data_IF_182052776069
#
_entry.id   IF_182052776069
#
_cell.length_a   1.000
_cell.length_b   1.000
_cell.length_c   1.000
_cell.angle_alpha   90.00
_cell.angle_beta   90.00
_cell.angle_gamma   90.00
#
_symmetry.space_group_name_H-M   'P 1'
#
loop_
_entity.id
_entity.type
_entity.pdbx_description
1 polymer ?
#
# COMPACT_ATOMS: atom_id res chain seq x y z
N UNK A 1 10.04 10.24 10.84
CA UNK A 1 9.65 9.37 9.66
C UNK A 1 10.97 9.59 8.59
N UNK A 2 11.65 10.62 8.59
CA UNK A 2 12.82 10.99 7.66
C UNK A 2 14.27 9.93 8.04
N UNK A 3 14.15 9.48 9.19
CA UNK A 3 15.42 8.71 10.08
C UNK A 3 14.91 7.34 9.37
N UNK A 4 14.01 6.83 8.94
CA UNK A 4 13.59 5.45 8.18
C UNK A 4 14.21 5.31 7.28
N UNK A 5 13.80 6.77 6.12
CA UNK A 5 14.26 6.57 4.73
C UNK A 5 15.97 6.91 5.08
N UNK A 6 16.44 7.38 5.64
CA UNK A 6 18.05 7.54 5.61
C UNK A 6 18.85 6.19 6.33
N UNK A 7 18.28 5.56 6.44
CA UNK A 7 18.58 3.81 6.77
C UNK A 7 18.39 3.22 5.72
N UNK A 8 17.59 3.48 5.46
CA UNK A 8 16.77 2.44 3.89
C UNK A 8 17.83 2.87 2.88
N UNK A 9 18.01 4.36 2.80
CA UNK A 9 18.69 4.86 1.54
C UNK A 9 20.68 4.12 1.74
N UNK A 10 20.81 3.53 2.72
CA UNK A 10 22.21 3.06 2.94
C UNK A 10 22.47 1.75 3.04
N UNK A 11 23.48 1.16 2.16
CA UNK A 11 23.95 -0.82 2.37
C UNK A 11 23.61 -0.85 3.69
N UNK A 12 22.61 -2.44 3.86
CA UNK A 12 22.69 -2.44 5.14
C UNK A 12 22.60 -4.29 5.19
N UNK A 13 23.50 -4.70 6.15
CA UNK A 13 24.03 -5.94 6.40
C UNK A 13 23.23 -6.48 6.96
N UNK A 14 22.42 -8.11 6.63
CA UNK A 14 21.93 -8.79 7.74
C UNK A 14 22.65 -9.59 8.13
N UNK A 15 23.40 -9.87 9.55
CA UNK A 15 23.95 -10.78 10.46
C UNK A 15 23.16 -12.05 10.30
N UNK A 16 21.90 -12.21 10.49
CA UNK A 16 21.25 -13.62 10.65
C UNK A 16 21.13 -14.36 8.93
N UNK A 17 21.07 -13.74 8.05
CA UNK A 17 20.55 -14.11 6.76
C UNK A 17 21.91 -14.06 6.06
N UNK A 18 23.51 -13.18 6.81
CA UNK A 18 24.70 -13.23 5.98
C UNK A 18 24.48 -12.76 4.35
N UNK A 19 23.56 -11.48 4.43
CA UNK A 19 23.48 -10.76 3.13
C UNK A 19 23.38 -9.39 3.09
N UNK A 20 23.59 -8.44 2.02
CA UNK A 20 23.66 -7.16 1.80
C UNK A 20 22.98 -6.78 0.87
N UNK A 21 21.71 -5.85 2.01
CA UNK A 21 20.61 -5.18 1.14
C UNK A 21 21.03 -4.01 0.55
N UNK A 22 21.03 -3.88 -1.06
CA UNK A 22 21.19 -2.68 -1.63
C UNK A 22 20.04 -1.80 -1.20
N UNK A 23 20.87 -0.47 -1.59
CA UNK A 23 20.83 0.91 -0.82
C UNK A 23 18.76 1.51 -1.39
N UNK A 24 17.90 1.76 -1.01
CA UNK A 24 16.88 2.24 -1.68
C UNK A 24 16.73 4.13 -1.97
N UNK A 25 16.29 4.24 -2.77
CA UNK A 25 15.99 5.51 -2.85
C UNK A 25 14.24 6.15 -3.19
N UNK A 26 14.35 7.17 -2.91
CA UNK A 26 13.20 8.23 -3.10
C UNK A 26 12.48 8.01 -4.80
N UNK A 27 11.68 7.77 -5.32
CA UNK A 27 10.91 7.45 -6.38
C UNK A 27 10.36 8.95 -7.10
N UNK A 28 9.57 9.67 -6.30
CA UNK A 28 8.65 10.11 -6.56
C UNK A 28 9.27 11.56 -6.40
N UNK A 29 10.21 12.28 -5.34
CA UNK A 29 10.87 13.55 -4.85
C UNK A 29 12.53 13.49 -4.74
N UNK A 30 12.66 14.52 -5.60
CA UNK A 30 14.21 14.66 -5.78
C UNK A 30 14.86 15.38 -4.85
N UNK A 31 13.97 16.09 -4.26
CA UNK A 31 14.30 16.53 -3.09
C UNK A 31 15.25 15.58 -2.27
N UNK A 32 14.34 14.63 -1.56
CA UNK A 32 14.27 13.60 -0.53
C UNK A 32 15.46 12.43 -1.19
N UNK A 33 15.18 12.55 -2.37
CA UNK A 33 16.16 11.16 -2.93
C UNK A 33 17.79 11.51 -2.44
N UNK A 34 18.06 13.14 -3.24
CA UNK A 34 19.49 13.91 -2.80
C UNK A 34 19.68 13.69 -1.70
N UNK A 35 18.85 13.53 -0.49
CA UNK A 35 19.65 13.49 1.15
C UNK A 35 20.41 12.23 1.10
N UNK A 36 20.66 11.64 0.74
CA UNK A 36 21.22 10.39 1.01
C UNK A 36 21.99 10.05 -0.57
N UNK A 37 23.23 10.13 -0.68
CA UNK A 37 23.11 9.72 -2.36
C UNK A 37 24.60 8.62 -2.37
N UNK A 38 23.70 7.30 -2.26
CA UNK A 38 24.33 6.15 -2.48
C UNK A 38 24.37 5.82 -3.83
N UNK A 39 25.53 5.79 -4.84
CA UNK A 39 25.66 5.17 -5.59
C UNK A 39 24.88 3.62 -6.16
N UNK A 40 23.75 3.36 -7.37
CA UNK A 40 23.47 2.41 -7.37
C UNK A 40 21.90 2.02 -6.41
N UNK A 41 21.72 3.24 -6.10
CA UNK A 41 20.78 3.14 -5.18
C UNK A 41 19.07 2.81 -6.02
N UNK A 42 18.36 1.42 -4.85
CA UNK A 42 17.10 0.86 -6.35
C UNK A 42 16.34 1.93 -5.96
N UNK A 43 15.39 2.82 -6.73
CA UNK A 43 14.16 4.23 -6.90
C UNK A 43 12.74 3.11 -6.47
N UNK A 44 12.79 2.71 -5.46
CA UNK A 44 11.69 2.07 -4.88
C UNK A 44 10.58 2.27 -3.96
N UNK A 45 11.17 3.59 -3.36
CA UNK A 45 10.14 4.62 -2.10
C UNK A 45 9.23 5.06 -2.56
N UNK A 46 8.35 5.23 -2.40
CA UNK A 46 7.44 6.47 -3.06
C UNK A 46 7.30 7.19 -1.52
N UNK A 47 6.90 8.47 -1.84
CA UNK A 47 6.64 9.61 -0.44
C UNK A 47 5.60 9.94 -0.50
N UNK A 48 4.71 10.16 0.01
CA UNK A 48 3.71 10.82 0.04
C UNK A 48 3.53 12.21 1.13
N UNK A 49 3.78 13.65 0.43
CA UNK A 49 3.51 14.50 1.42
C UNK A 49 2.07 14.92 1.63
N UNK A 50 1.25 14.74 2.37
CA UNK A 50 -0.48 14.49 2.01
C UNK A 50 -0.84 16.00 3.07
N UNK A 51 -1.97 16.66 1.63
CA UNK A 51 -2.30 17.53 2.29
C UNK A 51 -3.78 17.31 2.68
N UNK A 52 -5.08 18.01 3.38
CA UNK A 52 -6.19 17.66 3.69
C UNK A 52 -6.55 17.17 2.47
N UNK A 53 -6.42 18.33 1.50
CA UNK A 53 -7.03 17.69 0.19
C UNK A 53 -6.55 16.85 -0.33
N UNK A 54 -5.57 16.52 -0.56
CA UNK A 54 -4.92 15.34 -0.94
C UNK A 54 -5.80 13.71 -0.57
N UNK A 55 -5.92 13.92 0.87
CA UNK A 55 -6.11 13.01 1.56
C UNK A 55 -7.55 12.72 1.35
N UNK A 56 -8.08 13.90 1.40
CA UNK A 56 -10.28 13.52 1.22
C UNK A 56 -9.97 12.63 0.06
N UNK A 57 -9.38 13.42 -0.96
CA UNK A 57 -9.02 13.23 -2.77
C UNK A 57 -9.04 11.40 -2.84
N UNK A 58 -8.04 11.21 -2.02
CA UNK A 58 -7.24 9.37 -2.01
C UNK A 58 -8.44 9.00 -0.92
N UNK A 59 -9.20 9.52 0.10
CA UNK A 59 -10.40 8.59 0.71
C UNK A 59 -11.86 8.79 -0.41
N UNK A 60 -11.67 9.33 -0.98
CA UNK A 60 -12.73 9.01 -2.43
C UNK A 60 -12.14 8.11 -3.43
N UNK A 61 -11.33 8.03 -3.82
CA UNK A 61 -10.31 7.46 -4.94
C UNK A 61 -10.55 5.73 -4.14
N UNK A 62 -10.22 5.37 -3.07
CA UNK A 62 -10.19 4.58 -2.33
C UNK A 62 -11.16 3.83 -2.23
N UNK A 63 -12.62 4.88 -1.86
CA UNK A 63 -13.93 4.17 -1.84
C UNK A 63 -14.74 3.98 -3.24
N UNK A 64 -14.20 4.50 -4.09
CA UNK A 64 -14.74 4.67 -5.86
C UNK A 64 -13.98 3.13 -5.94
N UNK A 65 -12.87 2.63 -5.97
CA UNK A 65 -12.63 1.18 -5.75
C UNK A 65 -13.01 0.70 -5.50
N UNK A 66 -13.51 0.46 -4.20
CA UNK A 66 -13.96 -0.57 -3.85
C UNK A 66 -15.64 -0.46 -3.95
N UNK A 67 -15.85 0.45 -4.56
CA UNK A 67 -17.43 0.29 -4.99
C UNK A 67 -17.55 0.07 -6.08
N UNK A 68 -16.80 0.13 -6.56
CA UNK A 68 -16.47 -0.38 -8.55
C UNK A 68 -15.96 -1.82 -8.77
N UNK A 69 -15.48 -2.51 -7.63
CA UNK A 69 -14.88 -3.55 -7.48
C UNK A 69 -13.41 -3.80 -8.08
N UNK A 70 -12.51 -2.87 -8.08
CA UNK A 70 -11.41 -2.50 -8.49
C UNK A 70 -9.97 -3.13 -7.89
N UNK A 71 -10.46 -2.88 -6.20
CA UNK A 71 -10.06 -4.43 -5.20
C UNK A 71 -11.38 -4.84 -4.68
N UNK A 72 -10.55 -6.60 -4.96
CA UNK A 72 -11.24 -7.54 -4.05
C UNK A 72 -10.33 -8.18 -2.87
N UNK A 73 -10.97 -7.43 -1.98
CA UNK A 73 -10.46 -8.12 -0.57
C UNK A 73 -10.38 -9.43 -0.46
N UNK A 74 -9.78 -10.24 0.08
CA UNK A 74 -9.59 -11.26 0.93
C UNK A 74 -10.96 -12.25 1.65
N UNK A 75 -11.82 -13.43 1.46
CA UNK A 75 -12.97 -13.57 2.03
C UNK A 75 -12.48 -13.71 3.53
N UNK A 76 -13.29 -14.06 4.36
CA UNK A 76 -13.55 -14.01 5.87
C UNK A 76 -12.71 -15.11 6.66
N UNK A 77 -11.91 -14.75 7.37
CA UNK A 77 -11.09 -15.73 8.25
C UNK A 77 -11.63 -16.89 8.28
N UNK A 78 -12.88 -16.44 8.85
CA UNK A 78 -13.68 -18.15 9.40
C UNK A 78 -13.69 -18.81 7.97
N UNK A 79 -14.09 -18.01 6.65
CA UNK A 79 -14.59 -18.89 5.35
C UNK A 79 -13.14 -19.44 5.21
N UNK A 80 -11.78 -18.85 5.32
CA UNK A 80 -10.73 -19.20 4.76
C UNK A 80 -10.55 -20.42 5.43
N UNK A 81 -10.48 -20.64 6.92
CA UNK A 81 -10.24 -21.82 7.74
C UNK A 81 -10.93 -23.22 7.45
N UNK A 82 -11.86 -22.97 7.04
CA UNK A 82 -13.01 -23.73 6.31
C UNK A 82 -12.63 -24.69 5.30
N UNK A 83 -12.49 -23.62 4.03
CA UNK A 83 -12.44 -23.54 2.55
C UNK A 83 -11.02 -23.65 2.17
N UNK A 84 -10.08 -22.73 2.44
CA UNK A 84 -8.75 -22.12 2.00
C UNK A 84 -7.81 -22.96 2.41
N UNK A 85 -7.44 -22.79 3.90
CA UNK A 85 -6.66 -22.93 4.52
C UNK A 85 -6.09 -24.85 4.43
N UNK A 86 -7.11 -25.54 4.69
CA UNK A 86 -6.87 -26.89 4.73
C UNK A 86 -6.50 -27.04 3.36
N UNK A 87 -7.23 -26.57 2.47
CA UNK A 87 -6.17 -26.96 1.00
C UNK A 87 -4.82 -26.70 0.64
N UNK A 88 -3.86 -26.28 1.74
CA UNK A 88 -2.67 -26.32 1.91
C UNK A 88 -1.95 -26.92 2.81
N UNK A 89 -1.24 -27.85 2.31
CA UNK A 89 -0.72 -29.37 2.59
C UNK A 89 0.33 -28.48 3.77
N UNK A 90 0.90 -27.52 3.12
CA UNK A 90 2.55 -27.14 4.44
C UNK A 90 1.42 -26.41 5.97
N UNK A 91 -0.05 -26.11 5.60
CA UNK A 91 -0.59 -25.63 6.66
C UNK A 91 -1.05 -26.48 7.82
N UNK A 92 -1.80 -27.67 7.16
CA UNK A 92 -2.04 -28.79 7.68
C UNK A 92 -0.91 -29.38 8.40
N UNK A 93 0.51 -29.39 7.80
CA UNK A 93 1.68 -30.42 8.46
C UNK A 93 2.28 -29.48 9.26
N UNK A 94 1.91 -28.16 9.18
CA UNK A 94 2.37 -26.99 9.66
C UNK A 94 2.88 -27.79 11.94
N UNK A 95 3.99 -28.08 12.32
CA UNK A 95 4.66 -28.44 13.77
C UNK A 95 4.30 -26.87 14.42
N UNK A 96 4.96 -25.87 14.39
CA UNK A 96 5.03 -25.27 15.11
C UNK A 96 3.75 -23.85 14.99
N UNK A 97 3.34 -22.80 15.82
CA UNK A 97 1.89 -22.19 15.58
C UNK A 97 2.45 -21.55 15.00
N UNK A 98 3.48 -20.12 14.75
CA UNK A 98 3.89 -19.59 14.02
C UNK A 98 3.64 -20.03 12.43
N UNK A 99 4.33 -21.56 12.07
CA UNK A 99 4.42 -22.15 10.66
C UNK A 99 2.52 -21.68 10.17
N UNK A 100 1.53 -22.14 10.85
CA UNK A 100 0.13 -22.03 10.88
C UNK A 100 -0.40 -20.14 10.68
N UNK A 101 0.22 -19.57 11.59
CA UNK A 101 0.07 -18.47 11.39
C UNK A 101 0.32 -17.40 10.40
N UNK A 102 1.22 -17.98 9.94
CA UNK A 102 2.00 -17.40 8.47
C UNK A 102 0.74 -17.71 7.27
N UNK A 103 -0.22 -18.37 7.14
CA UNK A 103 -0.96 -18.38 6.26
C UNK A 103 -2.16 -18.17 6.68
N UNK A 104 -2.75 -17.72 7.97
CA UNK A 104 -3.48 -17.05 8.54
C UNK A 104 -3.55 -15.56 8.05
N UNK A 105 -2.57 -15.25 8.53
CA UNK A 105 -2.08 -13.73 8.79
C UNK A 105 -2.41 -13.02 7.81
N UNK A 106 -2.86 -13.24 6.14
CA UNK A 106 -3.34 -12.68 5.38
C UNK A 106 -5.02 -12.36 5.97
N UNK A 107 -5.41 -13.34 6.07
CA UNK A 107 -6.98 -12.76 6.10
C UNK A 107 -7.43 -12.20 7.61
N UNK A 108 -6.44 -12.65 8.45
CA UNK A 108 -6.57 -11.62 9.95
C UNK A 108 -6.70 -10.53 9.39
N UNK A 109 -5.56 -9.61 8.81
CA UNK A 109 -5.21 -8.31 8.26
C UNK A 109 -5.79 -7.46 7.61
N UNK A 110 -6.84 -8.82 6.73
CA UNK A 110 -7.80 -8.24 5.86
C UNK A 110 -9.45 -8.16 6.54
N UNK A 111 -9.11 -8.64 7.58
CA UNK A 111 -10.45 -8.44 8.71
C UNK A 111 -9.84 -6.92 9.38
N UNK A 112 -9.20 -7.47 10.07
CA UNK A 112 -8.64 -6.14 10.85
C UNK A 112 -8.48 -5.21 9.91
N UNK A 113 -8.41 -4.99 8.77
CA UNK A 113 -8.05 -3.56 7.46
C UNK A 113 -9.90 -3.23 7.57
N UNK A 114 -10.71 -4.18 7.00
CA UNK A 114 -12.25 -3.54 7.28
C UNK A 114 -12.85 -3.47 8.54
N UNK A 115 -12.28 -3.62 9.58
CA UNK A 115 -12.53 -3.32 11.11
C UNK A 115 -12.42 -1.92 10.98
N UNK A 116 -11.19 -1.61 10.70
CA UNK A 116 -10.35 -0.47 11.37
C UNK A 116 -11.26 0.71 10.50
N UNK A 117 -11.32 0.33 9.14
CA UNK A 117 -12.05 1.28 8.05
C UNK A 117 -13.00 1.68 8.48
N UNK A 118 -13.99 0.51 8.81
CA UNK A 118 -15.42 0.76 9.46
C UNK A 118 -15.47 1.75 11.13
N UNK A 119 -14.56 1.55 11.59
CA UNK A 119 -14.56 2.58 12.76
C UNK A 119 -14.33 3.62 13.23
N UNK A 120 -13.49 4.37 11.56
CA UNK A 120 -13.11 5.78 11.10
C UNK A 120 -14.56 6.34 11.26
N UNK A 121 -13.93 8.13 11.85
CA UNK A 121 -15.13 9.14 11.65
C UNK A 121 -14.83 10.02 10.31
N UNK A 122 -15.93 10.20 9.49
CA UNK A 122 -15.63 11.18 8.61
C UNK A 122 -16.32 12.18 8.49
N UNK A 123 -15.76 13.40 8.78
CA UNK A 123 -16.46 15.23 8.84
C UNK A 123 -16.22 15.60 7.38
N UNK A 124 -17.20 16.40 6.99
CA UNK A 124 -17.21 16.84 5.65
C UNK A 124 -17.20 18.44 6.45
N UNK A 125 -15.36 18.96 6.17
CA UNK A 125 -15.47 20.73 6.70
C UNK A 125 -16.48 21.43 5.69
N UNK A 126 -17.61 22.40 6.42
CA UNK A 126 -18.18 23.33 6.21
C UNK A 126 -17.87 23.94 4.83
N UNK A 127 -17.12 24.73 4.85
CA UNK A 127 -16.22 25.79 3.88
C UNK A 127 -15.48 25.40 2.67
N UNK A 128 -14.96 24.22 2.83
CA UNK A 128 -14.14 23.26 1.99
C UNK A 128 -14.31 22.64 1.63
N UNK A 129 -16.02 22.01 1.99
CA UNK A 129 -16.11 20.62 1.40
C UNK A 129 -15.45 19.09 1.29
N UNK A 130 -14.27 19.40 2.17
CA UNK A 130 -13.06 18.39 2.15
C UNK A 130 -13.39 17.54 3.09
N UNK A 131 -13.15 15.99 3.22
CA UNK A 131 -13.50 15.24 3.51
C UNK A 131 -12.16 15.02 4.94
N UNK A 132 -12.34 14.68 6.22
CA UNK A 132 -10.95 14.67 7.37
C UNK A 132 -11.85 13.32 7.54
N UNK A 133 -10.65 11.84 7.37
CA UNK A 133 -10.51 10.80 8.46
C UNK A 133 -10.24 10.78 9.30
N UNK A 134 -10.53 10.56 10.24
CA UNK A 134 -10.11 10.40 12.00
C UNK A 134 -10.35 8.97 12.92
N UNK A 135 -9.51 8.77 13.22
CA UNK A 135 -9.51 7.72 14.47
C UNK A 135 -10.54 7.87 15.72
N UNK A 136 -10.89 6.99 15.88
CA UNK A 136 -11.99 7.13 16.88
C UNK A 136 -11.89 6.93 18.53
N UNK A 137 -11.68 7.81 19.15
CA UNK A 137 -10.68 7.32 20.52
C UNK A 137 -9.46 6.87 20.20
N UNK A 138 -8.76 5.79 21.26
CA UNK A 138 -7.55 5.32 20.85
C UNK A 138 -7.44 4.44 19.95
N UNK A 139 -8.22 4.38 18.75
CA UNK A 139 -8.27 3.55 17.38
C UNK A 139 -7.27 3.93 16.80
N UNK A 140 -6.92 3.54 15.63
CA UNK A 140 -6.05 3.54 14.80
C UNK A 140 -5.92 3.64 13.41
N UNK A 141 -5.45 3.95 12.44
CA UNK A 141 -5.83 3.80 11.21
C UNK A 141 -4.63 3.32 10.45
N UNK A 142 -3.64 2.79 10.89
CA UNK A 142 -2.59 2.15 9.84
C UNK A 142 -2.86 1.72 8.68
N UNK A 143 -3.66 0.33 8.56
CA UNK A 143 -4.03 -0.31 7.66
C UNK A 143 -4.82 0.09 6.68
N UNK A 144 -5.66 1.08 6.97
CA UNK A 144 -6.36 2.09 5.92
C UNK A 144 -5.30 3.27 5.51
N UNK A 145 -4.88 3.85 5.87
CA UNK A 145 -3.67 4.75 5.26
C UNK A 145 -2.81 4.14 4.60
N UNK A 146 -2.31 2.86 4.26
CA UNK A 146 -1.63 1.66 3.90
C UNK A 146 -2.13 1.13 2.58
N UNK A 147 -3.51 0.70 2.64
CA UNK A 147 -4.18 0.17 2.20
C UNK A 147 -4.53 2.10 1.18
N UNK A 148 -4.95 2.46 1.13
CA UNK A 148 -5.81 4.22 0.69
C UNK A 148 -4.54 4.65 0.36
N UNK A 149 -3.19 4.75 0.36
CA UNK A 149 -2.25 4.85 -0.12
C UNK A 149 -1.61 4.61 -1.16
N UNK A 150 -1.47 3.00 -1.12
CA UNK A 150 -1.17 1.82 -1.98
C UNK A 150 -2.16 2.14 -3.20
N UNK A 151 -3.55 2.25 -2.75
CA UNK A 151 -4.71 2.39 -4.15
C UNK A 151 -4.31 3.43 -4.68
N UNK A 152 -3.76 5.28 -3.92
CA UNK A 152 -3.55 5.90 -4.74
C UNK A 152 -2.36 6.11 -6.10
N UNK A 153 -1.36 5.49 -5.61
CA UNK A 153 0.19 5.02 -5.99
C UNK A 153 -0.96 3.69 -7.21
N UNK A 154 -1.11 2.95 -6.94
CA UNK A 154 -2.01 2.28 -8.15
C UNK A 154 -2.41 3.10 -9.30
N UNK A 155 -3.47 4.22 -9.11
CA UNK A 155 -4.64 5.22 -9.75
C UNK A 155 -3.15 5.97 -10.66
N UNK A 156 -1.94 6.44 -10.03
CA UNK A 156 -0.99 7.24 -10.66
C UNK A 156 -0.53 5.98 -11.76
N UNK A 157 -0.10 4.78 -11.16
CA UNK A 157 1.04 3.80 -11.95
C UNK A 157 0.01 3.86 -13.35
N UNK A 158 -1.35 3.42 -12.98
CA UNK A 158 -2.43 3.06 -14.18
C UNK A 158 -2.56 4.17 -15.12
N UNK A 159 -2.14 5.94 -14.42
CA UNK A 159 -2.54 6.92 -15.32
C UNK A 159 -1.10 7.09 -16.51
N UNK A 160 -0.18 6.68 -15.60
CA UNK A 160 0.90 6.55 -16.42
C UNK A 160 1.22 5.72 -17.47
N UNK A 161 0.84 4.68 -17.11
CA UNK A 161 0.82 3.28 -18.59
C UNK A 161 -0.09 3.81 -19.15
N UNK A 162 -0.87 4.31 -19.17
CA UNK A 162 -2.30 4.61 -20.26
C UNK A 162 -1.88 5.65 -21.13
N UNK A 163 -1.46 6.82 -20.51
CA UNK A 163 -0.46 7.68 -21.37
C UNK A 163 0.82 7.32 -22.22
N UNK A 164 1.55 6.07 -22.03
CA UNK A 164 2.08 5.61 -22.74
C UNK A 164 1.38 4.60 -23.91
N UNK A 165 0.40 4.45 -23.83
CA UNK A 165 -0.37 3.58 -25.20
C UNK A 165 -0.59 4.23 -25.93
N UNK A 166 -0.94 5.88 -25.58
CA UNK A 166 -1.43 6.32 -26.22
C UNK A 166 -0.53 7.15 -27.56
N UNK A 167 1.08 7.15 -26.87
CA UNK A 167 1.98 8.12 -28.18
C UNK A 167 2.52 6.68 -29.27
N UNK A 168 2.52 5.80 -29.18
CA UNK A 168 2.08 4.71 -29.93
C UNK A 168 0.85 4.49 -31.50
N UNK A 169 -0.17 4.67 -31.33
CA UNK A 169 -1.42 4.87 -31.74
C UNK A 169 -1.26 5.56 -32.90
N UNK A 170 -0.38 6.53 -32.92
CA UNK A 170 -0.52 7.82 -34.31
C UNK A 170 1.00 7.03 -35.64
N UNK A 171 0.71 6.35 -36.06
CA UNK A 171 0.96 5.62 -37.45
C UNK A 171 0.20 6.21 -38.26
N UNK A 172 0.49 6.78 -39.33
CA UNK A 172 -0.59 7.10 -40.21
C UNK A 172 -0.11 5.94 -41.29
N UNK A 173 -0.96 5.34 -41.90
CA UNK A 173 -0.66 4.15 -42.95
C UNK A 173 -0.78 5.41 -44.43
N UNK A 174 0.20 5.66 -44.49
CA UNK A 174 -0.08 6.03 -46.56
C UNK A 174 -0.11 5.64 -47.21
N UNK A 175 -0.95 5.21 -48.05
CA UNK A 175 -1.07 4.66 -49.33
C UNK A 175 -0.64 5.15 -50.26
#
# INVERSE_FOLDING_TARGET
MIAVYDRLAKVMYDEERQIEYSPLTCMNDDSIANRVKTPNANPCIFIITASQKMNSDIAMALKTALQDNKIDLLISYNKALEEQLPKIDEYNQAIELDDQLFYEKPYLETQEFIAETNGLLCERKEQTGVLVISERGANRKDRYTSVSYSNYFADLLEQDLMSINTQYEVVALVN
#
